data_IF_065602550878
#
_entry.id   IF_065602550878
#
_cell.length_a   1.000
_cell.length_b   1.000
_cell.length_c   1.000
_cell.angle_alpha   90.00
_cell.angle_beta   90.00
_cell.angle_gamma   90.00
#
_symmetry.space_group_name_H-M   'P 1'
#
loop_
_entity.id
_entity.type
_entity.pdbx_description
1 polymer ?
#
# COMPACT_ATOMS: atom_id res chain seq x y z
N UNK A 1 -0.09 4.29 -6.58
CA UNK A 1 -0.41 5.90 -6.92
C UNK A 1 1.05 6.36 -6.74
N UNK A 2 1.69 7.34 -7.56
CA UNK A 2 3.01 7.76 -7.59
C UNK A 2 3.07 9.07 -7.67
N UNK A 3 3.54 9.68 -7.63
CA UNK A 3 4.51 11.08 -7.71
C UNK A 3 5.51 11.14 -8.39
N UNK A 4 5.61 11.34 -9.97
CA UNK A 4 6.85 11.32 -10.98
C UNK A 4 8.29 12.25 -10.10
N UNK A 5 9.24 11.66 -10.73
CA UNK A 5 10.62 12.07 -10.04
C UNK A 5 10.65 13.65 -10.70
N UNK A 6 10.50 14.47 -9.82
CA UNK A 6 10.77 15.73 -9.67
C UNK A 6 9.75 16.53 -9.59
N UNK A 7 8.75 15.68 -9.76
CA UNK A 7 7.05 16.43 -9.85
C UNK A 7 6.80 17.34 -8.32
N UNK A 8 7.45 17.16 -7.42
CA UNK A 8 7.01 17.57 -6.23
C UNK A 8 8.05 18.90 -6.12
N UNK A 9 7.80 19.98 -5.07
CA UNK A 9 8.51 20.79 -4.83
C UNK A 9 9.27 20.69 -3.97
N UNK A 10 10.99 21.27 -4.01
CA UNK A 10 11.93 20.69 -3.06
C UNK A 10 11.29 20.54 -1.64
N UNK A 11 10.90 21.98 -0.89
CA UNK A 11 10.20 21.75 0.63
C UNK A 11 9.32 21.13 0.72
N UNK A 12 8.03 21.08 -0.28
CA UNK A 12 7.57 19.77 0.03
C UNK A 12 8.18 18.31 0.06
N UNK A 13 9.13 17.73 -0.76
CA UNK A 13 9.59 16.28 -1.21
C UNK A 13 9.97 16.34 0.47
N UNK A 14 10.76 17.23 0.76
CA UNK A 14 11.80 17.39 1.70
C UNK A 14 10.13 17.15 3.09
N UNK A 15 9.94 17.42 3.26
CA UNK A 15 9.04 17.68 4.13
C UNK A 15 7.82 15.79 4.40
N UNK A 16 7.64 15.40 3.21
CA UNK A 16 7.51 14.20 2.82
C UNK A 16 8.43 13.36 3.39
N UNK A 17 9.61 13.15 3.20
CA UNK A 17 10.64 12.80 3.61
C UNK A 17 10.84 12.64 5.20
N UNK A 18 10.93 14.06 5.73
CA UNK A 18 11.08 13.89 7.38
C UNK A 18 9.90 13.45 7.89
N UNK A 19 8.20 13.39 7.33
CA UNK A 19 7.42 12.44 7.70
C UNK A 19 7.02 10.92 7.96
N UNK A 20 7.65 10.83 6.60
CA UNK A 20 7.43 9.21 6.47
C UNK A 20 8.83 8.36 7.14
N UNK A 21 9.98 9.28 7.27
CA UNK A 21 11.43 8.41 8.13
C UNK A 21 11.00 7.89 9.32
N UNK A 22 9.80 8.48 10.14
CA UNK A 22 9.66 7.73 11.65
C UNK A 22 9.24 6.60 11.51
N UNK A 23 8.19 6.80 10.20
CA UNK A 23 7.51 5.34 10.14
C UNK A 23 8.02 4.44 9.41
N UNK A 24 9.24 4.37 8.60
CA UNK A 24 10.28 3.37 7.91
C UNK A 24 11.06 2.80 8.72
N UNK A 25 11.93 4.00 9.81
CA UNK A 25 12.94 3.41 10.83
C UNK A 25 11.88 2.58 11.90
N UNK A 26 10.76 3.12 12.28
CA UNK A 26 9.98 1.64 13.06
C UNK A 26 9.66 1.02 12.29
N UNK A 27 9.39 0.74 11.35
CA UNK A 27 9.24 -0.61 9.99
C UNK A 27 10.48 -1.49 9.98
N UNK A 28 11.66 -0.54 10.12
CA UNK A 28 12.88 -1.57 9.85
C UNK A 28 13.26 -2.14 11.25
N UNK A 29 12.72 -1.57 12.09
CA UNK A 29 12.64 -2.17 13.25
C UNK A 29 11.56 -3.63 13.64
N UNK A 30 10.69 -3.27 13.28
CA UNK A 30 9.51 -4.16 13.19
C UNK A 30 9.92 -5.62 12.58
N UNK A 31 10.29 -5.20 11.03
CA UNK A 31 10.62 -6.41 10.01
C UNK A 31 12.16 -6.70 11.10
N UNK A 32 13.34 -6.55 11.84
CA UNK A 32 14.10 -6.99 12.74
C UNK A 32 13.29 -8.00 13.42
N UNK A 33 12.34 -7.58 14.45
CA UNK A 33 11.97 -8.31 15.61
C UNK A 33 11.24 -9.37 14.99
N UNK A 34 10.19 -9.40 13.84
CA UNK A 34 9.72 -10.48 13.20
C UNK A 34 10.49 -10.93 12.59
N UNK A 35 11.74 -11.31 12.42
CA UNK A 35 13.02 -12.24 11.45
C UNK A 35 13.29 -12.77 12.87
N UNK A 36 13.76 -12.03 13.50
CA UNK A 36 14.36 -12.85 15.47
C UNK A 36 13.63 -13.63 15.51
N UNK A 37 12.09 -13.29 15.68
CA UNK A 37 11.25 -14.01 16.18
C UNK A 37 10.66 -15.33 15.28
N UNK A 38 10.63 -15.23 14.53
CA UNK A 38 10.33 -15.96 13.03
C UNK A 38 11.13 -16.43 12.19
N UNK A 39 12.48 -16.88 11.91
CA UNK A 39 13.57 -16.52 10.81
C UNK A 39 12.55 -16.70 9.56
N UNK A 40 11.48 -18.04 9.65
CA UNK A 40 11.24 -18.29 8.49
C UNK A 40 10.31 -17.24 7.69
N UNK A 41 9.48 -16.45 8.23
CA UNK A 41 8.98 -15.21 7.87
C UNK A 41 9.69 -14.64 6.66
N UNK A 42 10.99 -14.50 6.61
CA UNK A 42 12.25 -14.05 5.81
C UNK A 42 11.64 -14.18 4.60
N UNK A 43 11.45 -15.42 3.81
CA UNK A 43 10.49 -15.89 2.67
C UNK A 43 9.66 -15.35 2.43
N UNK A 44 8.38 -15.49 3.35
CA UNK A 44 7.39 -14.67 3.09
C UNK A 44 7.03 -13.08 2.71
N UNK A 45 7.59 -12.72 3.71
CA UNK A 45 8.51 -11.25 4.15
C UNK A 45 8.76 -10.63 2.51
N UNK A 46 10.06 -11.80 1.67
CA UNK A 46 10.24 -11.33 0.21
C UNK A 46 8.88 -11.68 -0.73
N UNK A 47 8.28 -12.48 -0.13
CA UNK A 47 7.24 -12.93 -1.44
C UNK A 47 5.95 -11.68 -1.28
N UNK A 48 5.96 -11.15 0.08
CA UNK A 48 4.70 -9.93 0.20
C UNK A 48 5.45 -8.95 -0.43
N UNK A 49 6.58 -8.94 -0.23
CA UNK A 49 7.06 -7.51 -1.29
C UNK A 49 7.03 -7.69 -2.51
N UNK A 50 7.64 -9.04 -3.05
CA UNK A 50 7.51 -9.34 -4.64
C UNK A 50 6.35 -8.75 -4.99
N UNK A 51 5.08 -9.43 -4.33
CA UNK A 51 4.11 -9.18 -4.78
C UNK A 51 3.49 -7.87 -4.85
N UNK A 52 3.72 -7.37 -3.92
CA UNK A 52 3.57 -5.85 -3.98
C UNK A 52 4.21 -5.49 -4.96
N UNK A 53 5.70 -5.23 -5.80
CA UNK A 53 6.53 -5.02 -6.69
C UNK A 53 5.74 -4.66 -7.83
N UNK A 54 5.15 -6.45 -8.38
CA UNK A 54 4.91 -6.83 -9.35
C UNK A 54 3.48 -6.30 -9.61
N UNK A 55 2.86 -6.33 -8.55
CA UNK A 55 1.25 -5.40 -8.98
C UNK A 55 1.00 -4.22 -8.73
N UNK A 56 2.07 -3.69 -8.49
CA UNK A 56 2.14 -1.71 -8.78
C UNK A 56 2.89 -1.64 -9.76
N UNK A 57 3.90 -2.50 -10.20
CA UNK A 57 4.30 -1.91 -11.52
C UNK A 57 3.84 -1.65 -12.97
N UNK A 58 2.50 -3.09 -12.78
CA UNK A 58 1.30 -3.04 -13.36
C UNK A 58 0.65 -1.39 -13.89
N UNK A 59 1.22 -0.35 -14.57
CA UNK A 59 0.74 1.00 -14.30
C UNK A 59 -0.04 1.20 -15.60
N UNK A 60 -0.93 2.48 -15.39
CA UNK A 60 -2.08 2.97 -16.10
C UNK A 60 -1.65 4.72 -15.98
N UNK A 61 -1.51 4.80 -17.11
CA UNK A 61 -0.60 6.17 -17.43
C UNK A 61 -1.69 6.98 -16.95
N UNK A 62 -1.81 8.05 -15.76
CA UNK A 62 -2.31 9.16 -15.30
C UNK A 62 -2.16 10.71 -15.65
N UNK A 63 -3.14 11.37 -15.58
CA UNK A 63 -3.13 13.23 -16.12
C UNK A 63 -1.73 13.73 -14.95
N UNK A 64 -0.93 14.50 -15.49
CA UNK A 64 -0.36 15.70 -14.48
C UNK A 64 0.87 14.95 -13.64
N UNK A 65 1.69 14.16 -13.99
CA UNK A 65 3.12 13.69 -13.49
C UNK A 65 2.54 12.27 -12.17
N UNK A 66 1.67 11.96 -12.37
CA UNK A 66 1.10 10.16 -12.21
C UNK A 66 0.97 9.35 -12.70
N UNK A 67 0.65 7.85 -11.84
CA UNK A 67 0.43 6.84 -12.50
C UNK A 67 -0.83 6.23 -11.45
N UNK A 68 -1.43 5.38 -12.06
CA UNK A 68 -2.76 4.98 -11.11
C UNK A 68 -1.80 3.31 -11.39
N UNK A 69 -2.53 2.81 -10.43
CA UNK A 69 -1.47 1.24 -10.17
C UNK A 69 -2.57 0.50 -8.84
N UNK A 70 -2.60 -0.81 -9.47
CA UNK A 70 -3.28 -1.54 -7.61
C UNK A 70 -2.02 -1.26 -6.88
N UNK A 71 -2.26 -1.44 -5.36
CA UNK A 71 -1.29 -1.26 -4.45
C UNK A 71 -0.30 -2.29 -3.95
N UNK A 72 -0.93 -3.41 -4.04
CA UNK A 72 -0.90 -4.87 -3.25
C UNK A 72 -0.30 -5.00 -1.62
N UNK A 73 -0.29 -3.35 -1.19
CA UNK A 73 0.19 -2.96 0.29
C UNK A 73 -1.25 -3.63 1.39
N UNK A 74 -2.11 -3.90 0.85
CA UNK A 74 -3.47 -3.99 1.62
C UNK A 74 -2.94 -5.54 2.28
N UNK A 75 -2.76 -6.78 1.23
CA UNK A 75 -1.97 -7.81 1.16
C UNK A 75 -1.58 -8.17 2.18
N UNK A 76 0.28 -7.22 2.15
CA UNK A 76 1.28 -7.53 3.36
C UNK A 76 0.54 -7.06 4.53
N UNK A 77 -0.16 -5.75 4.56
CA UNK A 77 -0.83 -5.12 6.13
C UNK A 77 -1.79 -6.82 6.52
N UNK A 78 -2.33 -7.26 5.98
CA UNK A 78 -3.35 -8.39 6.63
C UNK A 78 -1.90 -9.28 7.24
N UNK A 79 -0.51 -9.58 6.12
CA UNK A 79 -0.06 -10.84 6.75
C UNK A 79 1.16 -10.94 7.91
N UNK A 80 1.60 -8.97 7.62
CA UNK A 80 2.81 -8.59 8.66
C UNK A 80 2.41 -7.51 9.45
N UNK A 81 1.35 -6.93 9.37
CA UNK A 81 0.91 -5.68 9.59
C UNK A 81 1.56 -4.38 9.16
N UNK A 82 0.95 -2.91 9.41
CA UNK A 82 1.58 -1.79 8.88
C UNK A 82 2.87 -1.00 8.85
N UNK A 83 3.47 -1.60 10.50
CA UNK A 83 4.95 -1.49 10.50
C UNK A 83 5.68 -1.65 9.50
N UNK A 84 5.20 -3.26 9.32
CA UNK A 84 6.26 -3.73 8.63
C UNK A 84 6.61 -3.57 6.64
N UNK A 85 5.17 -3.22 6.86
CA UNK A 85 4.47 -3.03 5.21
C UNK A 85 5.20 -1.12 5.14
N UNK A 86 5.41 -0.50 6.35
CA UNK A 86 6.29 0.78 5.98
C UNK A 86 7.50 0.68 5.55
N UNK A 87 8.41 -0.64 5.65
CA UNK A 87 9.70 -0.40 5.58
C UNK A 87 9.77 -1.03 3.96
N UNK A 88 8.79 -2.24 4.36
CA UNK A 88 9.44 -3.51 2.47
C UNK A 88 8.68 -2.25 1.63
N UNK A 89 7.67 -1.56 1.55
CA UNK A 89 7.41 -0.68 1.08
C UNK A 89 8.06 0.68 0.40
N UNK A 90 8.83 0.71 1.40
CA UNK A 90 9.99 1.68 1.52
C UNK A 90 10.88 0.85 -0.29
N UNK A 91 11.30 -0.14 0.24
CA UNK A 91 12.43 -0.85 -0.12
C UNK A 91 11.52 -1.28 -1.88
N UNK A 92 10.19 -1.79 -1.87
CA UNK A 92 9.36 -2.16 -3.11
C UNK A 92 9.33 -0.47 -4.29
N UNK A 93 8.98 0.98 -3.54
CA UNK A 93 9.23 2.11 -4.26
C UNK A 93 10.52 2.49 -4.36
N UNK A 94 11.59 2.41 -3.80
CA UNK A 94 12.87 2.56 -4.11
C UNK A 94 13.10 1.28 -5.27
N UNK A 95 13.12 0.26 -5.66
CA UNK A 95 13.71 -0.57 -6.27
C UNK A 95 12.71 -0.23 -8.15
N UNK A 96 11.43 -0.27 -7.56
CA UNK A 96 10.32 0.93 -8.51
C UNK A 96 11.13 2.26 -9.26
N UNK A 97 11.42 2.50 -8.52
CA UNK A 97 11.76 4.38 -8.94
C UNK A 97 13.16 3.97 -9.80
N UNK A 98 14.05 3.17 -9.37
CA UNK A 98 15.65 2.82 -10.07
C UNK A 98 15.55 2.09 -10.88
N UNK A 99 14.91 1.09 -10.68
CA UNK A 99 14.22 0.04 -12.14
C UNK A 99 13.34 0.29 -12.76
N UNK A 100 12.25 0.72 -13.17
CA UNK A 100 11.47 1.20 -13.54
C UNK A 100 10.91 2.33 -13.86
N UNK A 101 11.60 3.72 -13.62
CA UNK A 101 10.83 5.15 -13.55
C UNK A 101 10.09 4.87 -13.35
N UNK A 102 9.45 4.57 -12.01
CA UNK A 102 7.81 4.72 -11.41
C UNK A 102 7.90 5.13 -10.34
N UNK A 103 7.43 6.55 -10.30
CA UNK A 103 7.83 7.06 -9.20
C UNK A 103 9.21 8.08 -9.17
N UNK A 104 9.56 8.32 -8.21
CA UNK A 104 10.81 9.28 -8.06
C UNK A 104 11.82 9.09 -6.95
N UNK A 105 12.78 9.67 -7.08
CA UNK A 105 13.93 9.19 -6.21
C UNK A 105 13.41 10.47 -5.08
N UNK A 106 13.32 12.16 -5.88
CA UNK A 106 13.00 13.29 -4.80
C UNK A 106 11.81 13.04 -4.52
N UNK A 107 10.83 12.13 -5.23
CA UNK A 107 9.15 12.03 -4.55
C UNK A 107 8.90 10.94 -3.37
N UNK A 108 10.06 9.90 -3.52
CA UNK A 108 9.97 8.71 -2.45
C UNK A 108 9.49 9.00 -1.02
N UNK A 109 9.78 9.67 -0.40
CA UNK A 109 9.12 10.54 0.64
C UNK A 109 7.54 10.50 0.70
N UNK A 110 6.97 11.59 -0.25
CA UNK A 110 5.79 11.36 -0.48
C UNK A 110 4.69 10.11 -0.86
N UNK A 111 5.35 9.27 -1.80
CA UNK A 111 5.06 7.86 -2.02
C UNK A 111 4.92 6.57 -1.19
N UNK A 112 6.16 6.79 -0.21
CA UNK A 112 5.91 5.96 0.95
C UNK A 112 5.26 6.77 1.97
N UNK A 113 4.56 7.80 2.19
CA UNK A 113 3.87 7.99 3.15
C UNK A 113 2.27 7.21 2.67
N UNK A 114 2.05 7.78 1.40
CA UNK A 114 0.87 7.63 0.79
C UNK A 114 0.60 5.74 1.09
N UNK A 115 1.39 5.30 -0.17
CA UNK A 115 1.47 4.05 -0.68
C UNK A 115 1.72 2.92 0.56
N UNK A 116 2.84 3.08 1.47
CA UNK A 116 3.31 1.87 1.99
C UNK A 116 3.28 2.66 4.01
N UNK A 117 2.62 3.54 4.18
CA UNK A 117 2.15 4.00 5.89
C UNK A 117 0.43 4.16 5.57
N UNK A 118 -0.27 5.30 4.86
CA UNK A 118 -1.76 5.75 4.95
C UNK A 118 -2.31 4.43 4.30
N UNK A 119 -1.66 4.02 3.33
CA UNK A 119 -2.72 2.70 2.79
C UNK A 119 -3.28 1.25 3.14
N UNK A 120 -1.54 1.18 4.02
CA UNK A 120 -1.75 -0.41 4.45
C UNK A 120 -2.11 0.44 6.41
N UNK A 121 -2.33 1.48 6.75
CA UNK A 121 -3.06 1.40 7.75
C UNK A 121 -4.51 1.57 8.12
N UNK A 122 -5.26 2.21 6.95
CA UNK A 122 -6.41 1.93 6.40
C UNK A 122 -6.91 0.72 6.35
N UNK A 123 -6.44 0.12 5.33
CA UNK A 123 -6.32 -1.27 4.69
C UNK A 123 -6.18 -2.23 6.44
N UNK A 124 -5.68 -2.36 6.97
CA UNK A 124 -5.89 -3.35 8.44
C UNK A 124 -6.52 -2.73 9.24
N UNK A 125 -6.82 -1.84 9.20
CA UNK A 125 -8.23 -0.87 10.32
C UNK A 125 -9.44 -1.44 9.57
N UNK A 126 -9.74 -1.77 8.36
CA UNK A 126 -10.76 -2.79 7.88
C UNK A 126 -10.71 -3.93 7.80
N UNK A 127 -9.33 -4.85 7.83
CA UNK A 127 -9.19 -6.19 8.20
C UNK A 127 -9.66 -6.47 9.87
N UNK A 128 -9.24 -5.99 10.99
CA UNK A 128 -9.07 -6.04 11.99
C UNK A 128 -10.84 -5.25 12.80
N UNK A 129 -11.50 -4.17 11.76
CA UNK A 129 -12.96 -4.46 11.84
C UNK A 129 -13.61 -5.78 11.57
N UNK A 130 -13.49 -5.88 10.48
CA UNK A 130 -14.22 -7.09 9.83
C UNK A 130 -14.25 -8.35 9.81
N UNK A 131 -12.84 -8.64 10.19
CA UNK A 131 -12.44 -10.14 10.23
C UNK A 131 -13.35 -11.02 10.92
N UNK A 132 -13.66 -10.68 12.02
CA UNK A 132 -14.67 -11.38 13.03
C UNK A 132 -16.25 -11.56 12.18
N UNK A 133 -16.97 -10.90 11.24
CA UNK A 133 -18.11 -10.79 10.74
C UNK A 133 -18.16 -11.42 9.35
N UNK A 134 -17.27 -10.99 8.38
CA UNK A 134 -16.54 -11.98 7.37
C UNK A 134 -15.60 -11.78 6.73
N UNK A 135 -14.52 -13.11 6.22
CA UNK A 135 -13.18 -12.49 6.51
C UNK A 135 -12.81 -12.57 4.87
N UNK A 136 -13.91 -13.08 3.73
CA UNK A 136 -13.35 -12.55 2.75
C UNK A 136 -13.83 -11.09 2.93
N UNK A 137 -14.73 -10.62 3.08
CA UNK A 137 -15.33 -8.86 3.07
C UNK A 137 -14.63 -8.30 3.27
N UNK A 138 -13.72 -8.87 4.46
CA UNK A 138 -12.40 -7.79 5.39
C UNK A 138 -11.31 -8.04 4.16
N UNK A 139 -10.93 -9.26 4.04
CA UNK A 139 -9.57 -8.58 2.72
C UNK A 139 -10.13 -7.95 1.53
N UNK A 140 -11.65 -7.84 0.77
CA UNK A 140 -11.52 -7.03 0.04
C UNK A 140 -11.91 -5.31 0.76
N UNK A 141 -12.53 -5.47 1.57
CA UNK A 141 -12.24 -4.23 2.14
C UNK A 141 -10.86 -3.45 2.49
N UNK A 142 -9.88 -4.45 3.22
CA UNK A 142 -8.47 -4.17 3.03
C UNK A 142 -8.06 -3.60 2.20
N UNK A 143 -7.92 -4.40 0.89
CA UNK A 143 -7.14 -4.10 -0.15
C UNK A 143 -7.90 -3.05 -0.89
N UNK A 144 -8.84 -3.02 -1.34
CA UNK A 144 -9.64 -1.86 -1.99
C UNK A 144 -9.71 -0.76 -0.84
N UNK A 145 -9.54 -0.53 0.23
CA UNK A 145 -9.54 0.44 1.49
C UNK A 145 -7.64 1.54 1.13
N UNK A 146 -7.04 0.71 1.15
CA UNK A 146 -5.63 0.40 1.22
C UNK A 146 -5.21 1.07 -0.26
N UNK A 147 -5.89 0.82 -1.34
CA UNK A 147 -5.55 1.56 -2.57
C UNK A 147 -6.03 2.82 -2.32
N UNK A 148 -7.62 3.04 -1.93
CA UNK A 148 -8.60 4.34 -2.12
C UNK A 148 -7.99 5.22 -1.28
N UNK A 149 -6.90 4.91 -0.32
CA UNK A 149 -6.58 5.64 0.78
C UNK A 149 -5.09 6.16 0.36
N UNK A 150 -4.21 5.12 -0.21
CA UNK A 150 -3.54 5.82 -1.04
C UNK A 150 -3.26 6.96 -1.97
N UNK A 151 -4.94 7.06 -2.75
CA UNK A 151 -5.15 7.71 -3.63
C UNK A 151 -5.67 8.93 -3.25
N UNK A 152 -6.56 9.12 -2.53
CA UNK A 152 -6.51 10.50 -1.24
C UNK A 152 -5.67 10.73 -0.94
N UNK A 153 -4.24 10.10 -0.22
CA UNK A 153 -3.65 10.95 0.09
C UNK A 153 -2.44 11.22 -0.63
N UNK A 154 -2.16 10.94 -2.02
CA UNK A 154 -1.58 11.70 -3.18
C UNK A 154 -2.79 12.78 -3.46
N UNK A 155 -4.00 12.55 -4.12
CA UNK A 155 -4.49 13.58 -4.12
C UNK A 155 -4.32 15.10 -3.12
N UNK A 156 -4.44 14.91 -1.95
CA UNK A 156 -3.93 15.84 -0.99
C UNK A 156 -2.41 16.74 -0.85
N UNK A 157 -1.50 15.04 -1.20
CA UNK A 157 -0.21 15.70 -1.46
C UNK A 157 -0.16 16.55 -2.94
N UNK A 158 -0.74 16.31 -3.77
CA UNK A 158 -0.46 17.17 -5.31
C UNK A 158 -1.38 18.51 -4.96
N UNK A 159 -2.56 18.70 -4.29
CA UNK A 159 -3.64 19.78 -3.98
C UNK A 159 -2.85 20.62 -3.11
N UNK A 160 -1.74 20.07 -2.25
CA UNK A 160 -1.06 21.04 -1.51
C UNK A 160 0.31 21.89 -2.33
N UNK A 161 1.12 20.80 -3.28
CA UNK A 161 1.92 21.06 -4.38
C UNK A 161 1.17 22.48 -5.47
N UNK A 162 -0.14 22.18 -5.56
CA UNK A 162 -0.71 22.59 -7.17
C UNK A 162 -1.42 23.56 -6.61
N UNK A 163 -1.92 24.05 -5.47
CA UNK A 163 -3.10 24.92 -5.48
C UNK A 163 -3.90 25.91 -6.73
N UNK A 164 -4.80 26.01 -6.99
CA UNK A 164 -5.22 26.37 -8.08
C UNK A 164 -5.27 27.88 -8.28
N UNK A 165 -5.25 28.54 -9.44
CA UNK A 165 -4.64 29.50 -9.77
C UNK A 165 -4.91 30.79 -8.56
N UNK A 166 -6.29 30.57 -8.09
CA UNK A 166 -6.69 31.24 -7.14
C UNK A 166 -6.57 30.75 -5.59
N UNK A 167 -5.32 30.41 -5.64
CA UNK A 167 -4.93 29.58 -4.14
C UNK A 167 -6.19 28.43 -3.89
N UNK A 168 -7.14 28.28 -4.64
CA UNK A 168 -8.33 27.29 -3.67
C UNK A 168 -7.26 26.11 -3.55
N UNK A 169 -7.41 25.37 -2.47
CA UNK A 169 -6.59 24.49 -2.27
C UNK A 169 -8.10 23.29 -2.47
N UNK A 170 -8.90 23.74 -2.37
CA UNK A 170 -10.19 22.41 -1.99
C UNK A 170 -10.73 22.21 -3.67
N UNK A 171 -10.83 23.25 -4.88
CA UNK A 171 -10.84 23.22 -5.70
C UNK A 171 -9.65 22.43 -6.51
N UNK A 172 -8.62 22.64 -6.36
CA UNK A 172 -7.18 21.87 -6.60
C UNK A 172 -7.76 20.13 -6.16
N UNK A 173 -7.58 20.13 -4.82
CA UNK A 173 -7.96 18.83 -4.05
C UNK A 173 -9.34 17.79 -4.83
N UNK A 174 -10.29 18.56 -5.23
CA UNK A 174 -11.62 17.99 -5.72
C UNK A 174 -11.04 17.87 -7.09
N UNK A 175 -10.20 18.42 -8.02
CA UNK A 175 -9.88 18.14 -9.50
C UNK A 175 -8.60 16.64 -9.41
N UNK A 176 -7.88 16.68 -8.47
CA UNK A 176 -6.96 15.44 -8.38
C UNK A 176 -7.97 14.42 -8.37
N UNK A 177 -8.68 14.48 -7.10
CA UNK A 177 -9.76 13.47 -6.29
C UNK A 177 -10.62 13.00 -7.79
N UNK A 178 -10.83 13.59 -8.66
CA UNK A 178 -12.18 13.56 -9.49
C UNK A 178 -11.62 12.65 -10.92
N UNK A 179 -10.05 13.47 -10.73
CA UNK A 179 -9.86 12.57 -12.41
C UNK A 179 -9.08 11.10 -12.03
N UNK A 180 -8.25 10.93 -10.67
CA UNK A 180 -7.65 9.90 -9.87
C UNK A 180 -9.09 8.78 -9.74
N UNK A 181 -10.55 9.12 -9.34
CA UNK A 181 -11.39 8.50 -9.06
C UNK A 181 -11.96 7.15 -10.27
N UNK A 182 -11.72 7.79 -11.67
CA UNK A 182 -11.92 7.15 -12.58
C UNK A 182 -10.89 6.14 -12.96
N UNK A 183 -10.13 6.03 -12.42
CA UNK A 183 -8.70 4.73 -12.68
C UNK A 183 -9.20 4.20 -11.00
N UNK A 184 -8.82 4.52 -10.31
CA UNK A 184 -8.72 3.96 -9.11
C UNK A 184 -10.15 3.39 -8.34
N UNK A 185 -11.07 4.13 -8.36
CA UNK A 185 -11.97 3.15 -7.83
C UNK A 185 -12.21 1.82 -8.43
N UNK A 186 -12.37 1.48 -10.08
CA UNK A 186 -12.48 0.21 -10.63
C UNK A 186 -11.34 -0.33 -10.22
N UNK A 187 -10.00 0.04 -9.98
CA UNK A 187 -8.86 -0.66 -9.36
C UNK A 187 -8.79 -1.05 -8.03
N UNK A 188 -9.11 0.01 -7.16
CA UNK A 188 -9.41 -0.80 -5.90
C UNK A 188 -10.31 -2.02 -5.70
N UNK A 189 -11.63 -1.83 -6.59
CA UNK A 189 -12.49 -3.09 -6.58
C UNK A 189 -11.87 -4.36 -7.31
N UNK A 190 -10.78 -4.41 -7.93
CA UNK A 190 -10.19 -5.12 -8.72
C UNK A 190 -9.18 -5.40 -7.95
N UNK A 191 -8.40 -5.10 -7.52
CA UNK A 191 -7.61 -5.55 -6.05
C UNK A 191 -8.34 -5.93 -5.09
N UNK A 192 -9.62 -5.51 -4.92
CA UNK A 192 -10.01 -6.18 -3.47
C UNK A 192 -10.36 -7.61 -3.43
N UNK A 193 -11.20 -7.57 -5.07
CA UNK A 193 -11.14 -9.33 -5.69
C UNK A 193 -10.24 -9.94 -5.86
N UNK A 194 -9.16 -9.42 -6.34
CA UNK A 194 -7.87 -10.26 -6.44
C UNK A 194 -7.04 -10.59 -4.81
N UNK A 195 -7.16 -10.19 -4.02
CA UNK A 195 -7.24 -9.88 -2.77
C UNK A 195 -8.13 -11.48 -1.93
N UNK A 196 -9.30 -11.15 -2.32
CA UNK A 196 -9.66 -12.69 -1.70
C UNK A 196 -9.70 -13.65 -2.67
N UNK A 197 -9.51 -13.76 -3.81
CA UNK A 197 -8.48 -14.79 -4.38
C UNK A 197 -7.09 -14.91 -3.90
N UNK A 198 -6.61 -14.59 -3.81
CA UNK A 198 -5.10 -14.75 -3.14
C UNK A 198 -5.28 -15.02 -1.73
N UNK A 199 -6.17 -15.06 -0.73
CA UNK A 199 -6.12 -15.35 0.38
C UNK A 199 -6.93 -16.58 0.29
N UNK A 200 -7.58 -17.08 -0.34
CA UNK A 200 -8.88 -18.39 -0.79
C UNK A 200 -7.63 -19.19 -1.48
N UNK A 201 -6.75 -18.83 -2.26
CA UNK A 201 -5.38 -19.61 -2.76
C UNK A 201 -4.52 -20.21 -1.51
N UNK A 202 -4.04 -18.96 -0.57
CA UNK A 202 -3.02 -18.89 0.28
C UNK A 202 -3.37 -20.08 1.58
N UNK A 203 -4.71 -20.21 1.40
CA UNK A 203 -5.61 -20.79 3.35
C UNK A 203 -4.80 -21.91 2.57
N UNK A 204 -5.09 -22.61 1.34
CA UNK A 204 -5.23 -23.96 0.90
C UNK A 204 -3.67 -24.12 0.80
N UNK A 205 -2.92 -23.54 0.24
CA UNK A 205 -1.19 -23.84 -0.19
C UNK A 205 -0.18 -23.44 1.35
N UNK A 206 -0.71 -22.42 2.18
CA UNK A 206 0.20 -21.80 2.82
C UNK A 206 -0.90 -21.85 4.32
N UNK A 207 -1.94 -22.69 4.62
CA UNK A 207 -2.36 -22.60 5.98
C UNK A 207 -1.71 -22.54 6.95
N UNK A 208 -0.31 -23.62 7.11
CA UNK A 208 0.06 -24.24 8.35
C UNK A 208 1.03 -22.02 8.64
N UNK A 209 1.33 -21.46 7.81
CA UNK A 209 1.95 -20.00 7.75
C UNK A 209 1.53 -18.95 7.94
N UNK A 210 -0.15 -19.08 7.27
CA UNK A 210 -0.74 -18.25 7.50
C UNK A 210 -1.72 -17.93 9.53
N UNK A 211 -1.52 -19.60 10.12
CA UNK A 211 -1.79 -19.58 11.53
C UNK A 211 -0.84 -19.37 11.95
N UNK A 212 1.03 -19.88 11.62
CA UNK A 212 1.96 -19.02 12.42
C UNK A 212 1.66 -17.70 12.39
N UNK A 213 1.37 -16.88 11.74
CA UNK A 213 1.87 -15.39 11.57
C UNK A 213 0.44 -14.98 11.89
N UNK A 214 -1.20 -15.60 12.82
CA UNK A 214 -1.99 -15.30 13.49
C UNK A 214 -2.94 -14.69 12.34
N UNK A 215 -2.86 -15.06 11.17
CA UNK A 215 -4.22 -14.17 10.34
C UNK A 215 -5.13 -14.88 10.17
N UNK A 216 -5.23 -16.55 10.31
CA UNK A 216 -6.44 -17.28 10.32
C UNK A 216 -5.87 -18.34 11.58
N UNK A 217 -7.37 -18.70 12.26
CA UNK A 217 -6.87 -19.66 12.74
C UNK A 217 -6.38 -21.34 12.25
N UNK A 218 -6.41 -22.25 13.10
CA UNK A 218 -6.28 -23.49 12.38
C UNK A 218 -7.65 -24.05 11.90
N UNK A 219 -8.67 -24.08 12.44
CA UNK A 219 -9.70 -24.39 12.25
C UNK A 219 -10.30 -23.48 11.25
N UNK A 220 -9.89 -22.98 10.31
CA UNK A 220 -10.36 -21.79 9.50
C UNK A 220 -9.51 -21.91 8.27
N UNK A 221 -8.44 -22.81 9.00
CA UNK A 221 -7.85 -23.42 7.53
C UNK A 221 -7.86 -24.96 7.38
N UNK A 222 -8.53 -25.49 8.52
CA UNK A 222 -9.05 -26.80 7.94
C UNK A 222 -10.47 -26.52 7.67
N UNK A 223 -11.19 -25.56 7.57
CA UNK A 223 -12.36 -25.73 6.96
C UNK A 223 -12.35 -25.00 5.65
N UNK A 224 -11.02 -24.55 5.20
CA UNK A 224 -11.20 -23.93 3.38
C UNK A 224 -10.17 -25.22 2.92
N UNK A 225 -10.02 -25.79 3.54
CA UNK A 225 -8.82 -26.72 2.56
C UNK A 225 -10.10 -27.67 2.28
#
# INVERSE_FOLDING_TARGET
MHIAEGFLPPIQAAAWFAVSTPFVIHGAMAVVKQVRKDPESKLLLAAAGAFTFALSAVKLPSVTGSSSHPTGTGAAAILFRPPVVAFIGTLVLLFQAILLAHGGLTTLGANVFSMAVAGPWCGYLMWVSFRKVNKALAVFLAMAVADLATYVVTSFQLAVAYPGADGNFGASLGKFASVFAVTQIPLAIAEGVLGVLLFAFLTKVAGPELTRLGVFTKKEVEAAA
#
